data_IF_565011630540
#
_entry.id   IF_565011630540
#
_cell.length_a   1.000
_cell.length_b   1.000
_cell.length_c   1.000
_cell.angle_alpha   90.00
_cell.angle_beta   90.00
_cell.angle_gamma   90.00
#
_symmetry.space_group_name_H-M   'P 1'
#
loop_
_entity.id
_entity.type
_entity.pdbx_description
1 polymer ?
#
# COMPACT_ATOMS: atom_id res chain seq x y z
N UNK A 1 13.36 -8.13 -25.18
CA UNK A 1 12.10 -8.63 -24.42
C UNK A 1 11.90 -8.02 -22.76
N UNK A 2 11.07 -7.42 -22.25
CA UNK A 2 10.99 -7.01 -20.90
C UNK A 2 10.37 -8.45 -20.38
N UNK A 3 11.46 -8.89 -19.69
CA UNK A 3 11.72 -10.48 -19.44
C UNK A 3 12.96 -10.57 -17.86
N UNK A 4 12.89 -9.05 -17.60
CA UNK A 4 13.94 -9.19 -16.23
C UNK A 4 13.60 -8.27 -15.11
N UNK A 5 13.73 -9.08 -14.07
CA UNK A 5 13.13 -7.84 -12.74
C UNK A 5 13.06 -6.89 -13.00
N UNK A 6 12.94 -5.69 -12.65
CA UNK A 6 12.76 -4.15 -12.15
C UNK A 6 13.10 -3.82 -10.86
N UNK A 7 14.06 -3.61 -9.93
CA UNK A 7 14.22 -3.05 -9.20
C UNK A 7 14.38 -1.56 -9.22
N UNK A 8 13.27 -1.03 -7.78
CA UNK A 8 12.50 0.32 -8.12
C UNK A 8 13.32 1.32 -6.60
N UNK A 9 13.94 1.94 -7.04
CA UNK A 9 14.37 3.01 -6.53
C UNK A 9 13.09 3.76 -5.09
N UNK A 10 13.25 3.77 -4.10
CA UNK A 10 12.23 4.18 -3.11
C UNK A 10 12.26 5.65 -2.86
N UNK A 11 11.05 6.25 -2.88
CA UNK A 11 10.94 7.55 -2.46
C UNK A 11 10.47 7.69 -1.06
N UNK A 12 11.05 8.31 -0.85
CA UNK A 12 10.75 9.02 0.81
C UNK A 12 10.11 10.05 0.92
N UNK A 13 9.20 10.19 2.19
CA UNK A 13 8.55 11.13 2.90
C UNK A 13 9.08 11.46 4.08
N UNK A 14 9.08 12.63 4.70
CA UNK A 14 9.38 13.14 6.22
C UNK A 14 8.45 13.88 6.80
N UNK A 15 7.43 13.54 7.04
CA UNK A 15 6.25 13.81 7.64
C UNK A 15 6.37 14.14 9.11
N UNK A 16 6.06 14.79 10.20
CA UNK A 16 5.92 15.26 10.99
C UNK A 16 5.93 14.31 12.53
N UNK A 17 4.91 13.11 11.61
CA UNK A 17 4.39 11.60 12.52
C UNK A 17 5.53 10.43 12.42
N UNK A 18 6.35 10.57 11.16
CA UNK A 18 7.59 9.09 11.08
C UNK A 18 8.63 9.10 12.23
N UNK A 19 8.87 7.54 11.93
CA UNK A 19 9.81 6.99 12.72
C UNK A 19 11.59 7.06 12.05
N UNK A 20 12.21 6.10 12.62
CA UNK A 20 13.32 5.64 12.27
C UNK A 20 13.72 4.32 11.63
N UNK A 21 12.27 3.42 11.49
CA UNK A 21 12.95 2.02 11.21
C UNK A 21 12.95 1.95 9.49
N UNK A 22 12.65 3.09 8.56
CA UNK A 22 12.63 2.95 7.25
C UNK A 22 14.37 3.50 7.05
N UNK A 23 14.31 4.54 7.67
CA UNK A 23 16.02 4.79 7.18
C UNK A 23 16.75 5.35 8.25
N UNK A 24 17.15 3.94 9.20
CA UNK A 24 17.62 4.49 10.60
C UNK A 24 19.19 6.21 10.47
N UNK A 25 19.12 6.74 10.93
CA UNK A 25 19.90 7.94 11.47
C UNK A 25 19.20 9.18 10.75
N UNK A 26 18.26 9.01 9.95
CA UNK A 26 17.23 10.33 8.96
C UNK A 26 15.84 10.38 9.44
N UNK A 27 15.61 11.26 10.85
CA UNK A 27 14.34 11.13 11.40
C UNK A 27 13.83 12.85 11.16
N UNK A 28 12.60 12.75 11.07
CA UNK A 28 11.59 11.57 10.90
C UNK A 28 11.51 11.08 9.32
N UNK A 29 12.03 9.95 9.05
CA UNK A 29 11.00 9.07 7.94
C UNK A 29 9.83 8.63 8.33
N UNK A 30 9.15 9.08 7.16
CA UNK A 30 7.26 8.60 7.40
C UNK A 30 6.89 7.80 6.78
N UNK A 31 7.29 8.15 5.54
CA UNK A 31 6.88 6.97 4.64
C UNK A 31 7.97 6.66 3.45
N UNK A 32 7.89 5.80 2.90
CA UNK A 32 8.87 5.12 1.57
C UNK A 32 7.77 4.36 0.45
N UNK A 33 7.50 5.05 -0.48
CA UNK A 33 6.90 4.58 -1.69
C UNK A 33 8.07 3.21 -2.26
N UNK A 34 7.30 2.00 -2.39
CA UNK A 34 8.50 1.33 -3.09
C UNK A 34 8.17 1.00 -4.19
N UNK A 35 6.97 0.99 -4.93
CA UNK A 35 5.93 1.10 -6.14
C UNK A 35 4.91 2.06 -6.57
N UNK A 36 5.48 2.60 -7.73
CA UNK A 36 4.87 3.87 -7.74
C UNK A 36 5.01 4.34 -9.20
N UNK A 37 4.03 5.46 -10.17
CA UNK A 37 4.64 5.47 -11.27
C UNK A 37 5.42 6.38 -11.62
N UNK A 38 6.10 6.96 -10.58
CA UNK A 38 7.32 8.13 -10.11
C UNK A 38 8.32 7.19 -9.88
N UNK A 39 8.50 5.98 -9.53
CA UNK A 39 9.57 5.26 -8.88
C UNK A 39 10.42 5.27 -10.39
N UNK A 40 11.51 5.50 -9.87
CA UNK A 40 12.50 5.11 -11.25
C UNK A 40 12.98 3.12 -11.01
N UNK A 41 13.15 3.14 -12.22
CA UNK A 41 14.09 2.01 -12.28
C UNK A 41 15.47 2.08 -12.27
N UNK A 42 15.88 1.05 -11.00
CA UNK A 42 17.12 1.22 -10.40
C UNK A 42 18.63 0.99 -11.88
N UNK A 43 18.54 0.12 -12.42
CA UNK A 43 19.20 -0.61 -13.07
C UNK A 43 19.30 -1.40 -14.26
N UNK A 44 20.21 -1.78 -15.14
CA UNK A 44 19.59 -2.65 -16.80
C UNK A 44 19.16 -1.73 -17.81
N UNK A 45 18.30 -1.71 -18.93
CA UNK A 45 18.21 -1.42 -19.98
C UNK A 45 17.35 0.20 -19.79
N UNK A 46 16.49 -0.16 -18.87
CA UNK A 46 15.40 0.73 -18.43
C UNK A 46 15.57 2.05 -17.28
N UNK A 47 16.98 1.70 -16.68
CA UNK A 47 17.53 2.78 -15.49
C UNK A 47 16.77 3.73 -15.60
N UNK A 48 16.89 4.31 -14.49
CA UNK A 48 16.39 6.47 -14.74
C UNK A 48 15.71 6.54 -15.42
N UNK A 49 14.59 5.66 -16.01
CA UNK A 49 13.02 5.51 -16.13
C UNK A 49 11.97 5.66 -15.49
N UNK A 50 11.41 6.45 -15.42
CA UNK A 50 9.54 5.61 -14.53
C UNK A 50 9.37 4.53 -14.68
N UNK A 51 8.30 3.85 -13.31
CA UNK A 51 7.83 2.98 -14.15
C UNK A 51 6.57 3.71 -14.60
N UNK A 52 5.98 4.21 -14.70
CA UNK A 52 4.59 5.12 -15.34
C UNK A 52 5.00 5.17 -16.73
N UNK A 53 6.54 6.06 -17.07
CA UNK A 53 7.03 5.80 -18.46
C UNK A 53 7.20 4.31 -19.10
N UNK A 54 7.34 3.45 -18.20
CA UNK A 54 7.75 2.16 -19.17
C UNK A 54 6.55 1.73 -19.16
N UNK A 55 5.40 1.98 -18.09
CA UNK A 55 3.88 1.07 -18.46
C UNK A 55 3.06 2.30 -19.28
N UNK A 56 3.23 3.25 -19.53
CA UNK A 56 3.19 3.86 -21.13
C UNK A 56 3.66 3.48 -22.44
N UNK A 57 4.94 3.36 -22.25
CA UNK A 57 5.71 2.34 -23.65
C UNK A 57 5.00 0.78 -23.65
N UNK A 58 4.95 0.05 -22.59
CA UNK A 58 5.25 -1.06 -22.64
C UNK A 58 3.95 -1.89 -22.84
N UNK A 59 2.79 -0.75 -22.08
CA UNK A 59 1.48 -1.21 -21.93
C UNK A 59 1.20 -2.72 -21.33
N UNK A 60 0.22 -3.68 -21.83
CA UNK A 60 0.43 -4.66 -21.48
C UNK A 60 1.67 -5.86 -21.28
N UNK A 61 2.28 -5.28 -22.34
CA UNK A 61 3.73 -6.22 -21.76
C UNK A 61 4.14 -5.58 -19.98
N UNK A 62 4.15 -4.90 -19.42
CA UNK A 62 4.40 -4.44 -18.24
C UNK A 62 3.28 -4.66 -17.57
N UNK A 63 2.34 -4.43 -17.49
CA UNK A 63 0.76 -4.45 -16.87
C UNK A 63 0.10 -6.01 -16.23
N UNK A 64 0.20 -6.63 -17.86
CA UNK A 64 -0.67 -7.39 -17.98
C UNK A 64 -2.19 -6.94 -18.60
N UNK A 65 -2.99 -8.20 -18.77
CA UNK A 65 -4.00 -7.78 -19.32
C UNK A 65 -5.22 -7.21 -18.88
N UNK A 66 -5.32 -7.69 -17.33
CA UNK A 66 -6.29 -7.28 -16.01
C UNK A 66 -6.04 -5.55 -15.81
N UNK A 67 -4.63 -5.32 -15.14
CA UNK A 67 -4.87 -4.13 -14.99
C UNK A 67 -4.66 -3.01 -16.10
N UNK A 68 -4.70 -3.20 -17.53
CA UNK A 68 -4.51 -2.46 -18.21
C UNK A 68 -5.80 -2.71 -18.95
N UNK A 69 -6.65 -3.59 -18.99
CA UNK A 69 -8.24 -3.13 -18.64
C UNK A 69 -9.04 -2.13 -18.03
N UNK A 70 -7.91 -1.77 -16.66
CA UNK A 70 -8.68 -1.26 -15.64
C UNK A 70 -8.44 0.22 -15.60
N UNK A 71 -7.27 0.13 -15.83
CA UNK A 71 -6.41 1.67 -15.84
C UNK A 71 -5.28 2.06 -17.39
N UNK A 72 -5.77 1.25 -18.20
CA UNK A 72 -4.67 1.63 -19.40
C UNK A 72 -3.75 1.90 -19.56
N UNK A 73 -2.98 2.72 -20.06
CA UNK A 73 -1.40 2.63 -19.53
C UNK A 73 -0.86 3.08 -18.35
N UNK A 74 -2.00 3.44 -17.25
CA UNK A 74 -1.58 4.15 -16.05
C UNK A 74 -1.09 3.13 -15.39
N UNK A 75 0.22 3.42 -14.34
CA UNK A 75 0.28 1.77 -13.41
C UNK A 75 -0.74 1.95 -12.48
N UNK A 76 -1.42 1.11 -11.84
CA UNK A 76 -2.53 1.06 -11.25
C UNK A 76 -2.62 1.03 -9.74
N UNK A 77 -1.09 0.50 -8.86
CA UNK A 77 -1.23 0.73 -7.84
C UNK A 77 -0.06 1.72 -7.42
N UNK A 78 -0.43 2.51 -6.00
CA UNK A 78 0.37 2.77 -4.69
C UNK A 78 0.64 1.98 -3.74
N UNK A 79 1.88 1.29 -3.71
CA UNK A 79 2.95 0.31 -2.50
C UNK A 79 3.49 1.14 -1.85
N UNK A 80 3.85 1.59 -0.39
CA UNK A 80 4.04 2.53 0.81
C UNK A 80 4.61 1.15 1.53
N UNK A 81 5.31 1.58 2.55
CA UNK A 81 6.56 1.20 3.56
C UNK A 81 5.98 2.88 4.74
N UNK A 82 5.23 2.37 5.91
CA UNK A 82 4.85 3.62 6.88
C UNK A 82 5.52 3.29 8.34
N UNK A 83 6.23 4.12 8.89
CA UNK A 83 6.87 4.29 10.22
C UNK A 83 6.10 4.72 11.02
N UNK A 84 5.15 4.79 11.65
CA UNK A 84 4.24 5.53 12.81
C UNK A 84 4.68 5.75 13.49
N UNK A 85 5.96 6.41 14.26
CA UNK A 85 5.78 6.76 15.44
C UNK A 85 5.04 7.95 16.36
N UNK A 86 3.83 8.61 15.16
CA UNK A 86 2.72 9.36 15.45
C UNK A 86 1.68 8.90 15.25
N UNK A 87 0.52 9.67 15.87
CA UNK A 87 -0.86 9.25 14.76
C UNK A 87 -0.81 10.31 13.62
N UNK A 88 -0.90 9.57 12.42
CA UNK A 88 -1.30 10.11 11.38
C UNK A 88 -2.47 10.65 11.62
N UNK A 89 -2.84 12.06 10.45
CA UNK A 89 -3.77 12.31 10.45
C UNK A 89 -4.76 11.63 10.35
N UNK A 90 -6.42 11.62 10.73
CA UNK A 90 -8.18 11.26 10.64
C UNK A 90 -8.11 11.30 9.34
N UNK A 91 -8.42 10.19 8.46
CA UNK A 91 -8.61 11.15 6.75
C UNK A 91 -9.59 9.62 6.30
N UNK A 92 -9.91 10.18 5.33
CA UNK A 92 -11.10 9.47 4.61
C UNK A 92 -10.65 9.71 2.88
N UNK A 93 -10.74 8.98 2.12
CA UNK A 93 -10.66 8.37 0.83
C UNK A 93 -11.73 8.45 0.02
N UNK A 94 -11.81 9.27 -1.40
CA UNK A 94 -12.97 9.09 -2.44
C UNK A 94 -12.78 7.70 -3.46
N UNK A 95 -14.19 6.91 -3.85
CA UNK A 95 -13.91 6.21 -4.68
C UNK A 95 -13.68 6.94 -6.16
N UNK A 96 -13.66 6.10 -7.07
CA UNK A 96 -13.07 6.49 -8.20
C UNK A 96 -14.27 7.18 -9.07
N UNK A 97 -15.71 7.47 -8.71
CA UNK A 97 -16.47 8.45 -9.34
C UNK A 97 -16.07 9.44 -8.21
N UNK A 98 -16.07 9.46 -6.93
CA UNK A 98 -16.12 10.45 -6.38
C UNK A 98 -14.68 10.99 -6.74
N UNK A 99 -13.53 10.39 -6.51
CA UNK A 99 -12.37 11.06 -7.45
C UNK A 99 -12.66 11.52 -8.22
N UNK A 100 -13.05 11.40 -9.57
CA UNK A 100 -13.53 11.84 -10.67
C UNK A 100 -14.00 13.18 -10.85
N UNK A 101 -15.69 13.74 -9.84
CA UNK A 101 -16.04 14.22 -9.64
C UNK A 101 -15.42 15.33 -9.23
N UNK A 102 -14.47 15.05 -7.47
CA UNK A 102 -13.92 16.21 -7.06
C UNK A 102 -12.55 16.98 -7.45
N UNK A 103 -11.92 15.93 -8.56
CA UNK A 103 -10.57 16.16 -8.43
C UNK A 103 -9.99 15.71 -9.71
N UNK A 104 -11.33 15.28 -10.78
CA UNK A 104 -11.04 16.02 -12.85
C UNK A 104 -11.20 14.38 -12.86
N UNK A 105 -10.93 14.21 -14.23
CA UNK A 105 -10.71 13.20 -15.26
C UNK A 105 -9.07 12.41 -15.07
N UNK A 106 -9.57 11.22 -15.29
CA UNK A 106 -8.36 10.56 -14.95
C UNK A 106 -7.45 10.40 -13.46
N UNK A 107 -8.71 10.37 -12.65
CA UNK A 107 -8.61 10.62 -11.40
C UNK A 107 -8.91 9.26 -10.51
N UNK A 108 -8.29 8.36 -9.77
CA UNK A 108 -8.89 7.02 -9.11
C UNK A 108 -9.43 7.54 -7.42
N UNK A 109 -9.97 6.47 -7.16
CA UNK A 109 -10.46 6.81 -5.98
C UNK A 109 -8.91 6.04 -4.94
N UNK A 110 -9.21 6.08 -4.19
CA UNK A 110 -8.46 5.34 -2.95
C UNK A 110 -8.75 4.22 -2.00
N UNK A 111 -9.51 3.35 -2.19
CA UNK A 111 -9.16 2.13 -1.52
C UNK A 111 -7.84 1.06 -1.12
N UNK A 112 -7.78 0.87 0.20
CA UNK A 112 -6.18 0.01 0.17
C UNK A 112 -6.12 -1.33 0.85
N UNK A 113 -5.22 -1.31 1.43
CA UNK A 113 -5.10 -2.69 2.23
C UNK A 113 -3.86 -2.33 3.04
N UNK A 114 -3.75 -2.52 4.34
CA UNK A 114 -2.62 -2.42 5.38
C UNK A 114 -2.06 -3.56 5.74
N UNK A 115 -0.66 -4.21 5.67
CA UNK A 115 -0.68 -5.38 6.33
C UNK A 115 0.76 -4.84 7.47
N UNK A 116 0.51 -5.03 8.91
CA UNK A 116 1.29 -5.21 10.23
C UNK A 116 2.62 -5.72 9.99
N UNK A 117 3.23 -5.13 9.32
CA UNK A 117 5.39 -6.03 9.71
C UNK A 117 5.72 -5.65 10.94
N UNK A 118 5.44 -5.13 11.85
CA UNK A 118 6.06 -5.01 12.99
C UNK A 118 4.44 -4.04 14.04
N UNK A 119 4.23 -4.42 14.99
CA UNK A 119 3.45 -3.75 16.39
C UNK A 119 4.03 -3.54 17.57
N UNK A 120 4.36 -2.38 18.34
CA UNK A 120 4.35 -2.09 19.55
C UNK A 120 3.33 -2.76 20.46
N UNK A 121 3.20 -3.21 21.95
CA UNK A 121 2.85 -3.89 23.21
C UNK A 121 1.55 -2.89 22.78
N UNK A 122 0.10 -3.11 22.81
CA UNK A 122 -1.04 -2.45 22.78
C UNK A 122 -1.16 -1.68 21.44
N UNK A 123 -0.21 -1.57 20.16
CA UNK A 123 -0.86 -0.81 19.29
C UNK A 123 -2.28 -1.01 18.51
N UNK A 124 -2.70 0.61 17.97
CA UNK A 124 -3.80 0.76 17.87
C UNK A 124 -4.28 0.94 16.31
N UNK A 125 -4.92 1.43 16.10
CA UNK A 125 -5.67 2.07 15.05
C UNK A 125 -6.90 2.38 14.48
N UNK A 126 -7.01 3.48 14.10
CA UNK A 126 -8.63 3.61 13.45
C UNK A 126 -9.31 2.83 12.43
N UNK A 127 -10.34 2.58 12.26
CA UNK A 127 -10.76 1.61 10.91
C UNK A 127 -12.68 1.86 10.48
N UNK A 128 -12.95 3.03 11.06
CA UNK A 128 -14.56 3.08 10.49
C UNK A 128 -14.97 3.66 12.29
N UNK A 129 -16.34 3.73 12.20
CA UNK A 129 -16.87 5.22 13.37
C UNK A 129 -17.49 4.02 13.97
N UNK A 130 -17.53 4.19 15.38
CA UNK A 130 -18.86 3.04 16.34
C UNK A 130 -19.95 3.21 15.84
N UNK A 131 -21.13 1.92 15.55
CA UNK A 131 -21.57 1.93 15.44
C UNK A 131 -23.07 2.56 16.00
N UNK A 132 -23.72 3.05 15.37
CA UNK A 132 -24.79 4.17 15.89
C UNK A 132 -24.66 5.23 15.40
N UNK A 133 -23.22 5.59 14.87
CA UNK A 133 -22.62 6.88 14.15
C UNK A 133 -23.58 6.97 12.65
N UNK A 134 -24.62 8.10 12.84
CA UNK A 134 -25.51 8.70 11.62
C UNK A 134 -24.36 9.52 10.69
N UNK A 135 -25.03 9.91 9.76
CA UNK A 135 -24.49 11.25 8.82
C UNK A 135 -23.97 12.63 9.56
N UNK A 136 -25.44 12.72 9.86
CA UNK A 136 -25.76 13.93 11.36
C UNK A 136 -24.37 14.32 12.23
N UNK A 137 -24.66 12.85 13.29
CA UNK A 137 -24.01 12.78 14.25
C UNK A 137 -22.52 12.66 13.70
N UNK A 138 -22.37 12.46 12.51
CA UNK A 138 -20.81 12.57 11.87
C UNK A 138 -20.15 13.82 11.79
N UNK A 139 -21.70 14.77 10.83
CA UNK A 139 -21.56 15.76 10.48
C UNK A 139 -21.15 16.76 11.70
N UNK A 140 -21.59 16.95 12.54
CA UNK A 140 -21.44 17.70 13.92
C UNK A 140 -20.36 17.47 14.68
N UNK A 141 -19.72 15.98 14.60
CA UNK A 141 -18.77 16.15 15.25
C UNK A 141 -17.64 16.07 14.75
N UNK A 142 -17.32 16.21 13.17
CA UNK A 142 -16.05 16.64 12.46
C UNK A 142 -16.14 18.11 12.38
N UNK A 143 -17.31 19.03 12.47
CA UNK A 143 -16.93 20.40 12.58
C UNK A 143 -17.16 20.80 14.05
N UNK A 144 -17.03 20.43 15.41
CA UNK A 144 -17.06 20.81 16.33
C UNK A 144 -15.51 19.68 16.71
N UNK A 145 -14.90 19.41 15.99
CA UNK A 145 -13.46 18.88 16.73
C UNK A 145 -13.61 17.28 17.55
N UNK A 146 -15.09 16.37 17.42
CA UNK A 146 -15.06 16.00 18.79
C UNK A 146 -15.19 14.30 18.07
N UNK A 147 -14.72 14.01 16.86
CA UNK A 147 -15.11 13.04 15.88
C UNK A 147 -14.58 12.05 16.47
N UNK A 148 -13.30 12.12 17.56
CA UNK A 148 -12.17 10.71 17.75
C UNK A 148 -13.53 10.36 18.84
N UNK A 149 -14.43 10.70 19.37
CA UNK A 149 -15.32 10.38 20.82
C UNK A 149 -16.13 9.30 19.99
N UNK A 150 -16.03 9.27 18.55
CA UNK A 150 -17.44 8.29 17.47
C UNK A 150 -16.15 7.09 16.79
N UNK A 151 -14.83 7.62 16.95
CA UNK A 151 -13.65 6.87 16.30
C UNK A 151 -13.83 5.23 16.73
N UNK A 152 -13.98 4.58 15.69
CA UNK A 152 -13.86 2.90 15.80
C UNK A 152 -12.08 2.43 16.20
N UNK A 153 -11.44 2.51 17.31
CA UNK A 153 -10.27 1.68 17.68
C UNK A 153 -10.17 0.11 17.63
N UNK A 154 -9.45 0.13 16.80
CA UNK A 154 -9.05 -1.67 16.77
C UNK A 154 -7.68 -1.49 17.19
N UNK A 155 -7.18 -2.65 18.20
CA UNK A 155 -5.95 -2.95 18.80
C UNK A 155 -5.54 -4.19 17.73
N UNK A 156 -4.57 -3.85 17.37
CA UNK A 156 -3.19 -4.87 16.04
C UNK A 156 -2.23 -5.21 16.42
N UNK A 157 -1.84 -6.62 15.98
CA UNK A 157 -0.76 -7.34 16.21
C UNK A 157 0.26 -7.15 14.87
N UNK A 158 1.53 -7.81 15.13
CA UNK A 158 2.43 -8.00 13.80
C UNK A 158 1.48 -9.44 13.40
N UNK A 159 1.66 -8.88 11.61
CA UNK A 159 0.75 -10.10 10.92
C UNK A 159 -0.45 -9.85 10.78
N UNK A 160 -1.06 -8.77 11.58
CA UNK A 160 -2.52 -8.64 10.99
C UNK A 160 -3.10 -7.95 10.04
N UNK A 161 -4.23 -7.91 9.03
CA UNK A 161 -4.35 -7.45 7.50
C UNK A 161 -6.02 -6.87 7.68
N UNK A 162 -5.69 -4.96 7.62
CA UNK A 162 -6.98 -4.94 7.33
C UNK A 162 -7.00 -3.97 5.87
N UNK A 163 -8.56 -4.83 5.39
CA UNK A 163 -8.49 -4.15 4.42
C UNK A 163 -9.65 -2.87 4.49
N UNK A 164 -9.43 -1.72 3.78
CA UNK A 164 -10.08 -0.22 4.23
C UNK A 164 -10.85 0.42 2.57
N UNK A 165 -11.97 0.10 2.31
CA UNK A 165 -12.51 0.34 1.47
C UNK A 165 -12.65 2.13 1.42
N UNK A 166 -12.31 2.58 0.28
CA UNK A 166 -12.95 3.91 -0.11
C UNK A 166 -14.42 4.52 0.67
N UNK A 167 -14.05 5.23 1.55
CA UNK A 167 -15.40 6.14 2.26
C UNK A 167 -15.09 5.76 3.82
N UNK A 168 -14.27 4.83 3.74
CA UNK A 168 -13.95 4.82 5.93
C UNK A 168 -13.14 5.54 6.28
N UNK A 169 -13.57 5.97 7.49
CA UNK A 169 -12.78 7.03 8.17
C UNK A 169 -11.86 6.42 8.96
N UNK A 170 -10.14 6.58 8.74
CA UNK A 170 -9.39 5.70 9.20
C UNK A 170 -8.05 7.05 9.68
N UNK A 171 -6.96 5.59 10.67
CA UNK A 171 -6.02 6.90 11.41
C UNK A 171 -5.07 5.58 11.22
N UNK A 172 -3.61 5.58 10.92
CA UNK A 172 -2.79 4.62 11.81
C UNK A 172 -2.04 5.08 13.12
N UNK A 173 -2.03 4.55 14.13
CA UNK A 173 -1.77 5.21 15.47
C UNK A 173 -0.10 4.81 15.80
N UNK A 174 0.59 5.44 16.85
CA UNK A 174 1.93 5.10 16.73
C UNK A 174 2.50 3.73 17.13
N UNK A 175 3.91 3.39 16.86
CA UNK A 175 4.05 2.38 17.22
C UNK A 175 3.50 0.98 16.44
N UNK A 176 3.32 1.53 14.64
CA UNK A 176 3.10 0.60 13.64
C UNK A 176 4.34 0.36 12.61
N UNK A 177 4.78 -0.18 12.05
CA UNK A 177 5.50 -0.77 10.76
C UNK A 177 4.46 -1.41 9.96
N UNK A 178 3.97 -0.36 8.73
CA UNK A 178 2.69 -0.83 7.96
C UNK A 178 3.11 -0.85 6.44
N UNK A 179 2.82 -2.05 5.81
CA UNK A 179 2.81 -2.25 4.42
C UNK A 179 1.47 -2.14 3.57
N UNK A 180 1.44 -1.00 2.75
CA UNK A 180 0.10 -0.45 2.60
C UNK A 180 0.51 -0.86 0.80
N UNK A 181 -0.76 -1.23 0.48
CA UNK A 181 -1.16 -1.51 -0.57
C UNK A 181 -2.23 -0.69 -0.97
N UNK A 182 -2.40 -0.16 -2.09
CA UNK A 182 -3.49 1.18 -2.64
C UNK A 182 -4.05 1.12 -4.06
N UNK A 183 -4.94 1.90 -4.44
CA UNK A 183 -4.89 2.20 -5.88
C UNK A 183 -4.22 3.61 -5.83
N UNK A 184 -4.07 3.58 -7.54
CA UNK A 184 -3.07 5.07 -7.77
C UNK A 184 -3.80 6.05 -7.54
N UNK A 185 -3.74 6.29 -6.51
CA UNK A 185 -4.33 7.80 -6.09
C UNK A 185 -3.45 8.31 -4.56
N UNK A 186 -3.09 9.57 -4.47
CA UNK A 186 -2.55 9.85 -3.46
C UNK A 186 -3.84 11.25 -2.43
N UNK A 187 -5.33 11.46 -3.28
CA UNK A 187 -6.12 12.02 -2.89
C UNK A 187 -6.50 11.62 -1.36
N UNK A 188 -6.10 11.98 -0.16
CA UNK A 188 -6.21 12.37 1.25
C UNK A 188 -7.14 13.48 1.41
N UNK A 189 -8.59 13.25 1.82
CA UNK A 189 -8.73 14.02 2.27
C UNK A 189 -8.73 14.24 3.99
N UNK A 190 -8.21 14.77 4.62
CA UNK A 190 -7.84 15.33 6.34
C UNK A 190 -9.48 15.69 6.75
N UNK A 191 -9.88 15.27 7.78
CA UNK A 191 -10.95 14.93 8.71
C UNK A 191 -10.04 16.04 9.78
N UNK A 192 -9.15 15.63 10.95
CA UNK A 192 -9.02 15.97 11.98
C UNK A 192 -7.38 15.63 12.04
N UNK A 193 -6.41 16.39 13.12
CA UNK A 193 -5.26 16.28 13.30
C UNK A 193 -4.25 16.28 14.36
N UNK A 194 -5.33 15.70 15.55
CA UNK A 194 -4.98 15.74 16.53
C UNK A 194 -4.60 17.10 17.52
N UNK A 195 -5.23 18.51 16.94
CA UNK A 195 -4.64 19.71 17.59
C UNK A 195 -3.03 20.07 16.69
N UNK A 196 -2.51 19.41 15.46
CA UNK A 196 -1.40 20.33 15.02
C UNK A 196 -2.23 21.31 14.27
N UNK A 197 -1.17 22.34 14.10
CA UNK A 197 -1.92 23.21 13.30
C UNK A 197 -1.90 23.07 11.81
N UNK A 198 -2.77 23.79 10.75
CA UNK A 198 -2.51 23.89 9.92
C UNK A 198 -1.58 23.45 8.98
N UNK A 199 -0.96 23.45 7.75
CA UNK A 199 -0.15 23.92 6.47
C UNK A 199 -0.45 23.99 5.33
N UNK A 200 0.20 24.44 4.02
CA UNK A 200 -0.45 24.05 3.00
C UNK A 200 -0.46 22.29 2.94
N UNK A 201 0.24 22.16 3.17
CA UNK A 201 0.36 20.60 2.76
C UNK A 201 -0.55 19.87 3.77
N UNK A 202 -1.04 20.14 5.46
CA UNK A 202 -1.48 19.35 6.16
C UNK A 202 -3.34 20.42 6.07
N UNK A 203 -3.89 21.36 5.56
CA UNK A 203 -5.37 21.67 5.62
C UNK A 203 -5.58 20.58 5.80
N UNK A 204 -7.07 20.79 6.57
CA UNK A 204 -8.60 20.26 7.16
C UNK A 204 -9.50 20.06 5.44
N UNK A 205 -9.53 19.38 4.99
CA UNK A 205 -10.60 19.01 3.78
C UNK A 205 -12.50 18.61 4.43
N UNK A 206 -12.73 19.53 5.29
CA UNK A 206 -14.27 19.08 5.71
C UNK A 206 -15.02 18.78 5.11
N UNK A 207 -15.38 19.52 3.75
CA UNK A 207 -16.25 19.34 3.00
C UNK A 207 -16.38 18.02 1.96
N UNK A 208 -14.94 18.12 1.53
CA UNK A 208 -14.93 16.93 0.66
C UNK A 208 -14.38 15.60 1.65
N UNK A 209 -14.56 15.87 2.80
CA UNK A 209 -14.53 14.50 3.78
C UNK A 209 -15.98 13.99 4.48
N UNK A 210 -16.59 15.07 4.38
CA UNK A 210 -18.25 14.54 4.35
C UNK A 210 -18.76 14.08 3.25
N UNK A 211 -18.38 14.92 2.19
CA UNK A 211 -18.86 14.52 0.66
C UNK A 211 -18.54 12.44 0.44
N UNK A 212 -17.50 12.01 1.02
CA UNK A 212 -16.74 10.99 0.99
C UNK A 212 -17.15 9.48 1.53
N UNK A 213 -17.44 10.31 3.29
CA UNK A 213 -17.47 9.12 4.42
C UNK A 213 -18.96 8.69 4.34
N UNK A 214 -18.50 7.54 4.37
CA UNK A 214 -19.77 6.37 4.71
C UNK A 214 -19.79 5.91 6.42
N UNK A 215 -20.69 6.69 7.34
CA UNK A 215 -20.61 6.41 8.42
C UNK A 215 -20.77 4.75 9.28
N UNK A 216 -20.99 4.50 8.11
CA UNK A 216 -21.36 2.67 8.15
C UNK A 216 -20.23 2.20 7.97
N UNK A 217 -19.43 2.44 7.09
CA UNK A 217 -18.70 1.79 6.59
C UNK A 217 -17.47 1.52 7.98
N UNK A 218 -16.66 0.32 8.47
CA UNK A 218 -15.55 0.27 8.91
C UNK A 218 -15.17 -1.62 9.06
N UNK A 219 -14.06 -1.61 9.08
CA UNK A 219 -12.88 -2.83 9.00
C UNK A 219 -12.41 -3.16 9.75
N UNK A 220 -11.95 -4.81 10.20
CA UNK A 220 -11.47 -5.23 10.88
C UNK A 220 -10.09 -5.82 10.64
N UNK A 221 -9.29 -5.99 11.90
CA UNK A 221 -8.37 -6.77 11.49
C UNK A 221 -8.22 -8.32 11.39
N UNK A 222 -7.69 -8.74 10.27
CA UNK A 222 -7.63 -10.20 9.62
C UNK A 222 -6.30 -10.57 10.54
N UNK A 223 -6.09 -11.98 11.37
CA UNK A 223 -5.06 -11.99 11.37
C UNK A 223 -4.33 -12.75 10.79
N UNK A 224 -3.06 -13.03 10.60
CA UNK A 224 -2.18 -13.71 9.75
C UNK A 224 -2.79 -15.05 9.49
N UNK A 225 -2.88 -15.98 8.29
CA UNK A 225 -2.91 -17.05 8.26
C UNK A 225 -2.04 -18.38 8.66
N UNK A 226 -2.05 -19.50 8.55
CA UNK A 226 -1.18 -20.58 9.02
C UNK A 226 -0.24 -20.37 7.69
N UNK A 227 0.68 -20.10 7.79
CA UNK A 227 2.09 -20.42 6.84
C UNK A 227 2.65 -21.52 6.43
N UNK A 228 3.09 -22.17 5.00
CA UNK A 228 3.25 -23.32 4.82
C UNK A 228 4.79 -22.94 4.12
N UNK A 229 5.70 -23.60 4.21
CA UNK A 229 7.14 -22.98 3.91
C UNK A 229 6.60 -23.24 1.78
N UNK A 230 7.10 -22.47 1.12
CA UNK A 230 6.43 -22.09 -0.18
C UNK A 230 5.68 -21.88 -0.51
N UNK A 231 4.74 -22.12 0.38
CA UNK A 231 3.06 -21.78 -0.23
C UNK A 231 2.90 -20.54 0.18
N UNK A 232 2.36 -19.46 -1.34
CA UNK A 232 1.93 -18.51 -1.02
C UNK A 232 0.59 -18.38 -0.25
N UNK A 233 0.10 -17.68 0.84
CA UNK A 233 -0.70 -17.40 1.61
C UNK A 233 -1.81 -15.90 1.14
N UNK A 234 -3.20 -16.12 1.06
CA UNK A 234 -3.59 -14.93 0.63
C UNK A 234 -4.01 -13.99 2.28
N UNK A 235 -3.83 -12.57 2.04
CA UNK A 235 -3.80 -11.64 3.06
C UNK A 235 -4.87 -10.59 2.60
N UNK A 236 -5.11 -10.35 1.40
CA UNK A 236 -6.25 -9.81 1.06
C UNK A 236 -6.72 -9.77 -0.16
N UNK A 237 -7.81 -9.90 -1.15
CA UNK A 237 -8.00 -10.01 -2.66
C UNK A 237 -9.19 -8.82 -2.37
N UNK A 238 -9.32 -8.30 -3.43
CA UNK A 238 -10.05 -7.20 -4.04
C UNK A 238 -10.30 -6.95 -5.34
N UNK A 239 -11.04 -5.98 -6.25
CA UNK A 239 -11.47 -5.77 -6.92
C UNK A 239 -9.94 -4.79 -7.79
N UNK A 240 -9.71 -4.01 -6.92
CA UNK A 240 -7.90 -3.36 -6.88
C UNK A 240 -6.91 -4.26 -7.23
N UNK A 241 -6.69 -4.64 -5.82
CA UNK A 241 -5.09 -5.45 -5.92
C UNK A 241 -5.27 -7.09 -5.17
N UNK A 242 -4.88 -7.50 -5.25
CA UNK A 242 -4.26 -8.80 -4.41
C UNK A 242 -3.12 -8.61 -3.43
N UNK A 243 -2.91 -9.07 -2.29
CA UNK A 243 -1.71 -9.18 -1.74
C UNK A 243 -1.95 -10.60 -1.08
N UNK A 244 -0.53 -11.42 -1.13
CA UNK A 244 -0.05 -12.28 -0.89
C UNK A 244 1.22 -12.31 0.15
N UNK A 245 0.96 -13.51 0.76
CA UNK A 245 2.59 -13.35 1.64
C UNK A 245 3.12 -14.96 1.40
N UNK A 246 4.32 -14.93 0.80
CA UNK A 246 5.17 -16.30 0.80
C UNK A 246 6.16 -16.47 2.11
N UNK A 247 6.90 -17.55 2.66
CA UNK A 247 7.56 -17.30 3.55
C UNK A 247 8.33 -18.67 2.76
N UNK A 248 10.20 -18.60 3.13
CA UNK A 248 10.38 -20.10 2.74
C UNK A 248 12.07 -19.92 3.18
N UNK A 249 12.18 -20.96 3.38
CA UNK A 249 13.32 -21.71 4.41
C UNK A 249 14.61 -21.76 3.44
N UNK A 250 14.52 -22.66 2.66
CA UNK A 250 15.36 -23.35 1.58
C UNK A 250 15.02 -23.51 0.08
N UNK A 251 13.69 -24.11 -0.25
CA UNK A 251 13.31 -24.18 -1.69
C UNK A 251 13.08 -23.03 -1.98
N UNK A 252 13.38 -23.14 -3.46
CA UNK A 252 12.89 -21.97 -4.83
C UNK A 252 10.91 -22.04 -4.68
N UNK A 253 10.30 -20.93 -4.14
CA UNK A 253 9.13 -20.83 -5.08
C UNK A 253 9.09 -20.23 -6.21
N UNK A 254 8.24 -21.18 -7.18
CA UNK A 254 7.89 -20.32 -8.22
C UNK A 254 6.65 -19.89 -8.64
N UNK A 255 6.65 -19.16 -9.57
CA UNK A 255 5.39 -18.01 -9.64
C UNK A 255 5.04 -18.04 -10.98
N UNK A 256 4.18 -17.72 -11.33
CA UNK A 256 3.35 -17.20 -12.79
C UNK A 256 2.82 -16.23 -13.44
N UNK A 257 3.37 -15.04 -13.55
CA UNK A 257 2.35 -13.83 -14.17
C UNK A 257 1.33 -14.26 -14.86
N UNK A 258 1.57 -15.39 -15.87
CA UNK A 258 0.39 -15.59 -17.06
C UNK A 258 0.12 -14.61 -17.93
N UNK A 259 0.89 -13.21 -18.00
CA UNK A 259 0.80 -12.49 -18.77
C UNK A 259 -0.85 -11.35 -18.35
N UNK A 260 -1.35 -12.03 -17.17
CA UNK A 260 -2.12 -11.69 -16.63
C UNK A 260 -2.13 -10.00 -15.75
N UNK A 261 -1.00 -10.28 -14.89
CA UNK A 261 -0.93 -9.14 -14.43
C UNK A 261 0.76 -9.18 -14.04
N UNK A 262 1.35 -7.62 -13.89
CA UNK A 262 2.87 -7.62 -13.38
C UNK A 262 2.71 -8.34 -11.65
N UNK A 263 3.60 -8.40 -10.99
CA UNK A 263 3.85 -8.91 -9.93
C UNK A 263 5.14 -7.91 -8.80
N UNK A 264 4.63 -7.18 -7.86
CA UNK A 264 5.18 -6.59 -7.21
C UNK A 264 6.00 -7.35 -5.81
N UNK A 265 7.33 -7.27 -5.50
CA UNK A 265 7.61 -8.29 -4.71
C UNK A 265 8.88 -7.41 -3.72
N UNK A 266 7.85 -7.64 -2.34
CA UNK A 266 8.88 -6.79 -1.20
C UNK A 266 9.08 -7.23 -0.35
N UNK A 267 10.37 -7.54 0.07
CA UNK A 267 10.72 -8.95 0.63
C UNK A 267 10.81 -7.55 2.44
N UNK A 268 10.12 -8.96 3.80
CA UNK A 268 9.93 -8.31 4.84
C UNK A 268 11.05 -8.33 6.16
N UNK A 269 11.41 -9.85 5.54
CA UNK A 269 12.23 -10.29 6.63
C UNK A 269 13.47 -11.15 5.74
N UNK A 270 14.92 -11.52 6.03
CA UNK A 270 15.37 -12.04 5.32
C UNK A 270 15.98 -11.54 3.74
N UNK A 271 16.66 -12.38 2.97
CA UNK A 271 16.99 -12.03 1.45
C UNK A 271 16.78 -13.14 0.32
N UNK A 272 16.17 -13.14 -0.25
CA UNK A 272 15.81 -13.85 -1.92
C UNK A 272 16.71 -13.32 -3.16
N UNK A 273 17.01 -14.05 -3.97
CA UNK A 273 17.59 -14.01 -5.21
C UNK A 273 15.71 -14.22 -6.25
N UNK A 274 15.65 -12.54 -6.77
CA UNK A 274 14.35 -13.60 -7.60
C UNK A 274 14.78 -13.61 -9.18
N UNK A 275 14.40 -14.76 -9.76
CA UNK A 275 15.52 -14.98 -10.77
C UNK A 275 13.80 -14.73 -11.76
N UNK A 276 14.16 -14.13 -13.32
CA UNK A 276 13.18 -14.38 -14.30
C UNK A 276 14.33 -15.20 -15.11
N UNK A 277 13.13 -15.07 -16.73
CA UNK A 277 14.11 -15.51 -18.14
C UNK A 277 14.91 -14.51 -18.21
N UNK A 278 15.14 -13.56 -18.05
CA UNK A 278 15.60 -12.84 -18.68
C UNK A 278 17.22 -11.55 -17.46
N UNK A 279 16.96 -11.99 -16.23
CA UNK A 279 18.09 -12.09 -15.22
C UNK A 279 17.94 -12.13 -13.96
N UNK A 280 18.48 -11.56 -13.04
CA UNK A 280 18.38 -12.20 -11.12
C UNK A 280 18.71 -10.61 -11.27
N UNK A 281 17.70 -10.47 -9.79
CA UNK A 281 18.14 -9.18 -8.31
C UNK A 281 18.10 -9.88 -7.40
N UNK A 282 19.18 -9.49 -6.39
CA UNK A 282 18.79 -10.02 -5.05
C UNK A 282 18.49 -8.68 -4.15
N UNK A 283 17.51 -9.21 -3.19
CA UNK A 283 16.46 -8.13 -2.26
C UNK A 283 16.82 -8.58 -1.11
N UNK A 284 16.89 -7.61 -0.28
CA UNK A 284 16.85 -7.64 1.34
C UNK A 284 15.87 -7.05 1.73
N UNK A 285 15.46 -6.77 2.83
CA UNK A 285 14.48 -6.17 3.63
C UNK A 285 14.17 -4.93 3.65
N UNK A 286 12.93 -5.02 2.73
CA UNK A 286 12.33 -3.57 2.26
C UNK A 286 12.23 -3.50 1.06
N UNK A 287 13.51 -4.11 0.30
CA UNK A 287 13.89 -4.26 -1.06
C UNK A 287 12.92 -4.63 -1.85
N UNK A 288 12.45 -3.67 -3.07
CA UNK A 288 11.09 -4.15 -4.17
C UNK A 288 11.99 -4.11 -5.36
N UNK A 289 11.16 -5.40 -6.02
CA UNK A 289 11.02 -5.28 -7.40
C UNK A 289 9.76 -5.64 -8.13
N UNK A 290 9.84 -5.12 -9.37
CA UNK A 290 8.27 -5.26 -10.22
C UNK A 290 8.67 -6.54 -11.42
N UNK A 291 8.22 -7.58 -11.17
CA UNK A 291 8.26 -8.93 -12.37
C UNK A 291 7.11 -8.21 -13.48
N UNK A 292 7.63 -8.17 -14.51
CA UNK A 292 6.81 -7.94 -15.42
C UNK A 292 5.84 -8.62 -16.22
N UNK A 293 4.74 -8.02 -16.32
CA UNK A 293 3.67 -9.41 -17.01
C UNK A 293 3.95 -10.54 -17.55
N UNK A 294 5.10 -9.73 -18.92
CA UNK A 294 5.30 -10.64 -20.48
C UNK A 294 6.55 -11.49 -19.41
N UNK A 295 6.80 -11.70 -18.14
CA UNK A 295 8.05 -12.64 -17.68
C UNK A 295 7.47 -14.17 -17.70
N UNK A 296 6.45 -14.60 -17.34
CA UNK A 296 6.11 -15.65 -17.35
C UNK A 296 6.19 -16.10 -16.11
N UNK A 297 7.02 -17.51 -15.88
CA UNK A 297 7.69 -18.36 -15.00
C UNK A 297 8.71 -17.88 -14.45
N UNK A 298 8.30 -17.17 -13.40
CA UNK A 298 9.56 -16.80 -12.38
C UNK A 298 10.00 -17.32 -10.78
N UNK A 299 11.02 -17.17 -10.23
CA UNK A 299 10.95 -17.50 -9.07
C UNK A 299 11.98 -16.81 -7.56
N UNK A 300 11.32 -17.06 -6.75
CA UNK A 300 12.53 -16.82 -5.40
C UNK A 300 12.94 -17.99 -4.63
N UNK A 301 14.65 -17.75 -4.83
CA UNK A 301 15.47 -18.35 -4.09
C UNK A 301 15.73 -17.95 -3.01
N UNK A 302 15.78 -18.64 -1.88
CA UNK A 302 16.00 -18.25 -0.21
C UNK A 302 17.92 -18.29 -0.29
N UNK A 303 18.19 -16.95 -0.28
CA UNK A 303 19.64 -16.37 0.12
C UNK A 303 19.99 -16.65 1.53
N UNK A 304 18.84 -16.20 2.48
CA UNK A 304 18.38 -16.52 3.80
C UNK A 304 17.39 -17.17 3.94
N UNK A 305 16.26 -18.06 4.99
CA UNK A 305 15.13 -17.86 5.16
C UNK A 305 14.34 -16.25 4.92
N UNK A 306 13.74 -16.47 3.79
CA UNK A 306 12.66 -14.71 3.98
C UNK A 306 11.29 -14.90 4.03
N UNK A 307 10.99 -13.89 4.34
CA UNK A 307 9.32 -13.55 4.22
C UNK A 307 9.34 -12.21 2.98
N UNK A 308 8.49 -12.54 2.05
CA UNK A 308 7.97 -11.70 1.28
C UNK A 308 6.87 -11.27 1.19
N UNK A 309 6.02 -10.35 0.90
CA UNK A 309 4.51 -9.87 0.01
C UNK A 309 4.58 -10.09 -1.43
N UNK A 310 3.95 -10.73 -2.04
CA UNK A 310 3.56 -10.38 -3.56
C UNK A 310 1.85 -9.91 -3.56
N UNK A 311 2.75 -8.36 -4.43
CA UNK A 311 1.31 -7.65 -4.88
C UNK A 311 1.10 -8.01 -6.60
N UNK A 312 -0.26 -7.49 -6.80
CA UNK A 312 -0.58 -7.47 -8.04
C UNK A 312 -2.12 -6.96 -8.15
N UNK A 313 -2.46 -7.19 -9.57
CA UNK A 313 -3.90 -6.46 -9.97
C UNK A 313 -4.81 -7.88 -10.40
N UNK A 314 -5.68 -8.49 -9.94
CA UNK A 314 -6.59 -9.60 -10.73
C UNK A 314 -7.54 -9.03 -11.04
#
# INVERSE_FOLDING_TARGET
MLNQPLQLVPEYRDYVWGGNRLRPGIVPTAEAWVVYESNLIADGLFAGQTLGQLAAEKGQALLGTRPYAKTGTRFPLLVKLLDCAQWLSLQVHPDDEQAVALEGPGQFGKTEAWHVIEAAPNATLIAGMKSGTTPEILQTAIRSGTIIEHAQFLNVRTGDTIFMPAGTIHALGPGLLIYEVQQTSDWTYRVYDWGRPETPTRRLHIEKSLAVSRPEASSSALPLPALSDGQPALLCDSPYFRLETVYAHTQPVVFDTQGESFHAITILEGTAHLVTSGGAVTLGRFETALVPAACGTYHLEPVTPYRALRTGVL
#
